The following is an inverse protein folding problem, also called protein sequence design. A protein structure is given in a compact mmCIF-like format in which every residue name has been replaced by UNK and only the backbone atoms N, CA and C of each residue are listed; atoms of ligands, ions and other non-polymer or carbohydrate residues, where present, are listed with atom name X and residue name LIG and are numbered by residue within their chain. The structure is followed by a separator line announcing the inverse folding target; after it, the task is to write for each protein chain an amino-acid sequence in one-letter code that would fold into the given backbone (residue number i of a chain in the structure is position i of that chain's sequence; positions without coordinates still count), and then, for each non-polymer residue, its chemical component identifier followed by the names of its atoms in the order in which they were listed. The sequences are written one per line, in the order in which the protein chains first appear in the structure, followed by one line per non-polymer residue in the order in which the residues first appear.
data_IF_486716004166
#
_entry.id   IF_486716004166
#
_cell.length_a   1.000
_cell.length_b   1.000
_cell.length_c   1.000
_cell.angle_alpha   90.00
_cell.angle_beta   90.00
_cell.angle_gamma   90.00
#
_symmetry.space_group_name_H-M   'P 1'
#
loop_
_entity.id
_entity.type
_entity.pdbx_description
1 polymer ?
#
# COMPACT_ATOMS: atom_id res chain seq x y z
N UNK A 1 -12.73 8.63 -1.03
CA UNK A 1 -11.85 7.60 -0.40
C UNK A 1 -11.81 6.48 -0.68
N UNK A 2 -11.15 5.61 -1.81
CA UNK A 2 -11.02 4.61 -1.25
C UNK A 2 -10.19 3.76 0.04
N UNK A 3 -10.72 3.24 1.19
CA UNK A 3 -10.34 2.62 1.78
C UNK A 3 -9.66 1.36 1.93
N UNK A 4 -8.06 0.81 2.36
CA UNK A 4 -7.90 -0.33 2.28
C UNK A 4 -7.05 -1.02 3.36
N UNK A 5 -6.54 -1.88 3.04
CA UNK A 5 -5.69 -2.63 4.37
C UNK A 5 -4.33 -3.06 4.10
N UNK A 6 -3.46 -3.12 4.09
CA UNK A 6 -2.14 -3.06 3.81
C UNK A 6 -1.81 -4.79 4.15
N UNK A 7 -1.87 -5.76 3.05
CA UNK A 7 -2.05 -6.86 2.79
C UNK A 7 -0.32 -7.05 3.45
N UNK A 8 0.75 -6.94 2.74
CA UNK A 8 1.98 -7.19 3.06
C UNK A 8 3.15 -5.87 2.61
N UNK A 9 4.05 -5.72 2.78
CA UNK A 9 4.49 -4.68 2.66
C UNK A 9 6.12 -5.02 2.86
N UNK A 10 7.44 -4.87 1.73
CA UNK A 10 8.62 -5.23 1.85
C UNK A 10 9.50 -3.63 1.59
N UNK A 11 9.84 -3.52 3.17
CA UNK A 11 10.43 -2.66 3.43
C UNK A 11 12.12 -2.67 2.95
N UNK A 12 12.41 -3.79 2.40
CA UNK A 12 13.93 -4.01 1.90
C UNK A 12 13.80 -3.61 0.53
N UNK A 13 12.85 -3.74 -0.47
CA UNK A 13 12.25 -3.43 -1.27
C UNK A 13 11.64 -2.25 -1.71
N UNK A 14 11.34 -1.97 -0.76
CA UNK A 14 10.19 -0.47 -0.86
C UNK A 14 8.86 -0.88 -1.45
N UNK A 15 8.17 -1.95 -1.25
CA UNK A 15 7.08 -2.31 -2.45
C UNK A 15 5.98 -2.68 -1.71
N UNK A 16 5.07 -2.74 -1.86
CA UNK A 16 4.03 -3.82 -1.31
C UNK A 16 2.69 -3.54 -1.97
N UNK A 17 1.60 -4.42 -1.29
CA UNK A 17 0.19 -3.92 -1.62
C UNK A 17 -0.14 -4.08 -0.95
N UNK A 18 -1.82 -3.34 -1.29
CA UNK A 18 -2.84 -3.10 -0.22
C UNK A 18 -4.30 -3.66 -1.15
N UNK A 19 -5.19 -4.16 -0.13
CA UNK A 19 -5.88 -5.23 -0.29
C UNK A 19 -6.98 -3.69 0.10
N UNK A 20 -7.93 -3.21 -0.94
CA UNK A 20 -9.08 -2.27 -0.68
C UNK A 20 -10.46 -2.89 -0.06
N UNK A 21 -10.85 -2.34 0.90
CA UNK A 21 -12.29 -2.91 1.45
C UNK A 21 -13.42 -3.48 0.79
N UNK A 22 -13.08 -2.39 -0.49
CA UNK A 22 -14.10 -2.30 -1.64
C UNK A 22 -14.55 -3.65 -2.60
N UNK A 23 -13.15 -5.01 -2.30
CA UNK A 23 -13.04 -6.07 -2.72
C UNK A 23 -12.17 -5.87 -4.39
N UNK A 24 -11.97 -4.85 -4.73
CA UNK A 24 -11.43 -4.58 -6.00
C UNK A 24 -9.96 -5.44 -5.77
N UNK A 25 -9.21 -5.53 -6.85
CA UNK A 25 -7.93 -6.16 -7.28
C UNK A 25 -7.10 -5.48 -6.03
N UNK A 26 -5.87 -6.04 -6.07
CA UNK A 26 -4.60 -5.62 -5.32
C UNK A 26 -4.54 -4.33 -5.72
N UNK A 27 -3.76 -3.38 -5.19
CA UNK A 27 -3.15 -2.20 -5.49
C UNK A 27 -1.71 -2.35 -5.56
N UNK A 28 -1.01 -2.02 -6.05
CA UNK A 28 0.02 -2.12 -5.90
C UNK A 28 1.09 -0.80 -5.65
N UNK A 29 1.66 -0.50 -4.32
CA UNK A 29 2.49 0.70 -3.89
C UNK A 29 3.52 0.56 -3.62
N UNK A 30 4.38 1.65 -4.05
CA UNK A 30 5.67 2.06 -3.68
C UNK A 30 5.99 2.55 -2.53
N UNK A 31 6.95 2.33 -1.62
CA UNK A 31 7.45 3.39 -0.30
C UNK A 31 7.69 4.79 -0.41
N UNK A 32 7.88 4.93 -1.78
CA UNK A 32 7.68 6.56 -1.91
C UNK A 32 6.28 6.92 -2.02
N UNK A 33 5.17 6.43 -2.26
CA UNK A 33 3.91 7.11 -1.73
C UNK A 33 3.94 6.73 -0.11
N UNK A 34 3.81 6.02 0.27
CA UNK A 34 3.90 5.95 1.91
C UNK A 34 5.29 6.68 2.14
N UNK A 35 5.56 7.31 2.16
CA UNK A 35 6.84 8.53 2.45
C UNK A 35 6.47 9.65 2.23
N UNK A 36 5.35 10.30 0.97
CA UNK A 36 4.86 10.77 0.48
C UNK A 36 3.67 11.44 1.61
N UNK A 37 3.25 10.00 2.21
CA UNK A 37 1.88 10.54 3.33
C UNK A 37 2.26 10.29 4.35
N UNK A 38 3.69 10.14 4.91
CA UNK A 38 3.90 10.53 6.55
C UNK A 38 3.78 9.49 7.38
N UNK A 39 3.73 7.98 6.61
CA UNK A 39 3.64 6.87 7.07
C UNK A 39 5.33 6.02 7.73
N UNK A 40 5.90 6.66 6.79
CA UNK A 40 7.58 6.06 6.90
C UNK A 40 8.45 6.82 8.04
#
# INVERSE_FOLDING_TARGET
MSVGTVKWFNPSKGYGFIEPTDGSKDVFIHVSALERAGIA
#
